data_IF_689596333865
#
_entry.id   IF_689596333865
#
_cell.length_a   1.000
_cell.length_b   1.000
_cell.length_c   1.000
_cell.angle_alpha   90.00
_cell.angle_beta   90.00
_cell.angle_gamma   90.00
#
_symmetry.space_group_name_H-M   'P 1'
#
loop_
_entity.id
_entity.type
_entity.pdbx_description
1 polymer ?
#
# COMPACT_ATOMS: atom_id res chain seq x y z
N UNK A 1 13.08 -6.31 5.09
CA UNK A 1 11.72 -6.81 5.57
C UNK A 1 12.10 -7.36 6.84
N UNK A 2 10.80 -7.75 7.65
CA UNK A 2 11.39 -8.16 9.55
C UNK A 2 10.67 -9.30 9.52
N UNK A 3 9.75 -9.92 9.07
CA UNK A 3 8.94 -11.38 8.70
C UNK A 3 10.36 -12.01 8.43
N UNK A 4 10.63 -13.25 9.00
CA UNK A 4 11.44 -14.39 8.48
C UNK A 4 10.64 -15.17 7.43
N UNK A 5 11.43 -15.58 6.65
CA UNK A 5 11.72 -16.05 4.87
C UNK A 5 10.42 -17.20 5.30
N UNK A 6 10.13 -18.16 6.02
CA UNK A 6 9.59 -19.12 6.34
C UNK A 6 7.57 -18.36 6.50
N UNK A 7 7.26 -16.99 7.25
CA UNK A 7 6.52 -16.36 7.25
C UNK A 7 5.81 -16.12 5.92
N UNK A 8 6.81 -15.19 4.81
CA UNK A 8 6.45 -14.59 3.49
C UNK A 8 5.37 -14.97 2.65
N UNK A 9 5.49 -16.72 3.16
CA UNK A 9 4.60 -17.88 2.61
C UNK A 9 3.22 -17.70 3.15
N UNK A 10 3.02 -17.45 4.30
CA UNK A 10 1.65 -17.86 4.79
C UNK A 10 0.59 -16.83 4.49
N UNK A 11 -0.50 -17.30 5.00
CA UNK A 11 -1.43 -17.02 4.56
C UNK A 11 -2.22 -15.82 5.28
N UNK A 12 -2.89 -14.52 4.88
CA UNK A 12 -3.17 -13.78 5.58
C UNK A 12 -5.24 -14.47 6.28
N UNK A 13 -5.30 -13.94 7.40
CA UNK A 13 -6.29 -13.89 8.13
C UNK A 13 -7.83 -13.66 7.15
N UNK A 14 -8.66 -15.17 7.12
CA UNK A 14 -9.34 -15.08 6.12
C UNK A 14 -9.62 -14.11 4.53
N UNK A 15 -8.03 -14.93 4.21
CA UNK A 15 -8.02 -14.04 2.69
C UNK A 15 -7.12 -15.40 2.20
N UNK A 16 -7.33 -15.58 0.87
CA UNK A 16 -5.97 -16.49 -0.03
C UNK A 16 -4.97 -15.38 -0.29
N UNK A 17 -4.07 -14.64 0.33
CA UNK A 17 -3.39 -14.14 0.01
C UNK A 17 -1.89 -14.24 0.94
N UNK A 18 -0.88 -14.12 0.46
CA UNK A 18 0.14 -14.11 1.44
C UNK A 18 0.67 -13.10 2.18
N UNK A 19 2.01 -12.93 2.94
CA UNK A 19 2.36 -11.29 3.47
C UNK A 19 3.38 -11.63 2.74
N UNK A 20 4.01 -11.61 1.55
CA UNK A 20 4.90 -11.35 0.45
C UNK A 20 3.76 -10.83 -0.51
N UNK A 21 2.86 -10.99 -0.88
CA UNK A 21 1.97 -10.56 -1.71
C UNK A 21 1.24 -9.44 -1.48
N UNK A 22 0.63 -9.31 0.09
CA UNK A 22 0.40 -8.14 1.16
C UNK A 22 1.55 -6.69 0.79
N UNK A 23 3.31 -7.11 0.97
CA UNK A 23 4.27 -6.40 0.91
C UNK A 23 4.28 -6.15 0.03
N UNK A 24 4.39 -6.33 -1.32
CA UNK A 24 4.58 -6.43 -2.68
C UNK A 24 3.00 -5.44 -2.92
N UNK A 25 2.11 -5.43 -2.77
CA UNK A 25 0.94 -4.58 -2.94
C UNK A 25 0.71 -3.37 -2.34
N UNK A 26 1.45 -3.65 -1.14
CA UNK A 26 1.53 -2.07 -0.40
C UNK A 26 2.75 -1.30 -1.44
N UNK A 27 3.44 -1.56 -1.91
CA UNK A 27 4.22 -0.90 -3.13
C UNK A 27 3.98 -0.65 -3.74
N UNK A 28 3.30 -1.36 -4.78
CA UNK A 28 2.77 -0.93 -6.28
C UNK A 28 1.13 0.36 -5.94
N UNK A 29 0.40 0.09 -4.53
CA UNK A 29 -0.79 1.45 -4.40
C UNK A 29 0.45 2.75 -4.49
N UNK A 30 1.58 2.81 -3.65
CA UNK A 30 2.11 3.79 -3.67
C UNK A 30 3.02 3.89 -5.37
N UNK A 31 3.19 3.44 -6.07
CA UNK A 31 4.02 3.14 -7.41
C UNK A 31 2.63 3.49 -8.73
N UNK A 32 1.43 3.07 -8.02
CA UNK A 32 0.19 3.61 -9.02
C UNK A 32 -0.05 5.31 -8.61
N UNK A 33 0.10 5.94 -7.83
CA UNK A 33 0.44 7.00 -7.38
C UNK A 33 1.44 7.64 -8.52
N UNK A 34 2.66 7.29 -9.02
CA UNK A 34 3.71 7.68 -9.65
C UNK A 34 3.18 7.60 -10.94
N UNK A 35 2.57 6.62 -11.55
CA UNK A 35 1.74 6.65 -12.65
C UNK A 35 0.83 7.57 -13.07
N UNK A 36 -0.28 8.09 -12.27
CA UNK A 36 -1.08 9.31 -12.18
C UNK A 36 -0.31 10.67 -11.88
N UNK A 37 0.89 10.56 -11.76
CA UNK A 37 1.76 12.10 -11.28
C UNK A 37 2.49 12.06 -13.25
N UNK A 38 2.76 10.74 -13.74
CA UNK A 38 3.20 10.57 -15.23
C UNK A 38 1.83 11.12 -16.34
N UNK A 39 0.87 10.93 -15.83
CA UNK A 39 -0.62 11.60 -16.89
C UNK A 39 -1.11 10.65 -16.93
N UNK A 40 -1.02 9.19 -16.36
CA UNK A 40 -1.55 8.02 -16.09
C UNK A 40 -3.22 7.98 -15.45
N UNK A 41 -4.45 7.33 -16.32
CA UNK A 41 -5.55 7.34 -16.11
C UNK A 41 -5.08 6.50 -14.29
N UNK A 42 -6.10 6.74 -12.72
CA UNK A 42 -5.89 5.87 -11.85
C UNK A 42 -7.49 5.04 -12.26
N UNK A 43 -7.10 4.35 -13.68
CA UNK A 43 -8.15 3.26 -13.82
C UNK A 43 -8.48 1.87 -12.28
N UNK A 44 -9.19 0.77 -13.30
CA UNK A 44 -9.10 -0.19 -12.47
C UNK A 44 -7.96 -1.23 -11.62
N UNK A 45 -7.22 -1.10 -12.81
CA UNK A 45 -5.60 -2.18 -12.68
C UNK A 45 -4.73 -0.78 -11.54
N UNK A 46 -4.34 0.21 -11.81
CA UNK A 46 -3.97 1.47 -10.72
C UNK A 46 -4.64 1.16 -9.46
N UNK A 47 -5.92 1.59 -9.57
CA UNK A 47 -6.72 1.31 -8.56
C UNK A 47 -6.28 0.18 -7.44
N UNK A 48 -6.52 -0.73 -8.09
CA UNK A 48 -6.01 -2.34 -7.68
C UNK A 48 -4.82 -2.74 -7.43
N UNK A 49 -3.56 -1.87 -7.54
CA UNK A 49 -2.72 -2.07 -7.51
C UNK A 49 -2.10 -3.20 -7.66
N UNK A 50 -2.45 -4.17 -8.74
CA UNK A 50 -2.16 -5.48 -8.86
C UNK A 50 -0.70 -5.74 -9.57
N UNK A 51 0.54 -6.73 -8.71
CA UNK A 51 1.46 -6.53 -9.15
C UNK A 51 1.50 -7.17 -10.52
N UNK A 52 2.15 -6.78 -11.45
CA UNK A 52 2.19 -7.38 -12.50
C UNK A 52 3.27 -9.09 -12.33
N UNK A 53 3.89 -9.24 -11.21
CA UNK A 53 4.63 -10.23 -10.77
C UNK A 53 4.67 -10.24 -9.30
N UNK A 54 4.29 -10.73 -8.54
CA UNK A 54 4.73 -11.09 -7.35
C UNK A 54 6.52 -11.04 -7.06
N UNK A 55 7.36 -9.89 -6.69
CA UNK A 55 8.76 -10.17 -6.19
C UNK A 55 8.74 -10.71 -4.99
N UNK A 56 10.14 -11.58 -5.30
CA UNK A 56 10.93 -12.02 -4.06
C UNK A 56 11.56 -10.41 -3.07
N UNK A 57 11.72 -11.20 -2.12
CA UNK A 57 12.37 -10.03 -1.08
C UNK A 57 13.37 -8.89 -1.80
N UNK A 58 14.33 -9.84 -2.32
CA UNK A 58 15.78 -8.92 -2.78
C UNK A 58 14.67 -7.56 -3.75
N UNK A 59 13.70 -8.41 -4.86
CA UNK A 59 13.13 -7.66 -5.63
C UNK A 59 12.56 -6.20 -5.29
N UNK A 60 12.02 -6.90 -3.94
CA UNK A 60 10.73 -5.91 -3.19
C UNK A 60 11.32 -4.95 -2.80
N UNK A 61 12.35 -5.05 -1.91
CA UNK A 61 13.79 -3.81 -1.57
C UNK A 61 13.95 -3.16 -2.64
N UNK A 62 14.16 -3.65 -3.25
CA UNK A 62 15.17 -2.79 -4.63
C UNK A 62 13.81 -1.71 -5.45
N UNK A 63 12.96 -2.34 -5.38
CA UNK A 63 11.47 -1.63 -5.72
C UNK A 63 11.01 -0.65 -4.99
N UNK A 64 10.84 -0.55 -3.50
CA UNK A 64 10.29 -0.31 -2.30
C UNK A 64 11.47 1.19 -2.65
N UNK A 65 12.84 1.03 -2.69
CA UNK A 65 13.95 1.91 -2.37
C UNK A 65 13.52 2.92 -3.65
N UNK A 66 12.93 2.36 -5.00
CA UNK A 66 13.16 3.01 -5.90
C UNK A 66 11.51 4.06 -6.26
N UNK A 67 10.56 3.64 -5.50
CA UNK A 67 9.25 4.05 -5.44
C UNK A 67 9.77 4.81 -4.35
N UNK A 68 9.85 4.77 -3.15
CA UNK A 68 10.35 6.06 -2.34
C UNK A 68 11.28 7.01 -2.73
N UNK A 69 12.51 6.57 -3.21
CA UNK A 69 13.43 7.69 -4.15
C UNK A 69 12.57 8.81 -4.97
N UNK A 70 11.10 8.22 -5.93
CA UNK A 70 10.68 9.06 -6.90
C UNK A 70 9.86 9.52 -6.17
N UNK A 71 9.06 9.31 -5.24
CA UNK A 71 8.35 9.46 -4.69
C UNK A 71 8.96 11.20 -3.53
N UNK A 72 9.98 10.97 -3.38
CA UNK A 72 10.67 12.01 -2.31
C UNK A 72 11.35 13.13 -3.70
N UNK A 73 11.28 13.04 -4.60
CA UNK A 73 11.31 13.60 -5.80
C UNK A 73 10.83 14.46 -6.35
N UNK A 74 9.14 13.86 -6.10
CA UNK A 74 7.80 14.59 -6.67
C UNK A 74 8.00 16.42 -5.90
N UNK A 75 7.63 17.18 -6.79
CA UNK A 75 7.34 18.28 -6.32
C UNK A 75 5.73 18.72 -6.00
N UNK A 76 5.48 19.65 -5.01
CA UNK A 76 3.90 19.98 -5.05
C UNK A 76 3.55 21.03 -6.06
N UNK A 77 2.83 20.25 -7.09
CA UNK A 77 2.28 20.58 -8.72
C UNK A 77 0.83 21.40 -7.85
N UNK A 78 0.12 21.89 -8.56
CA UNK A 78 -1.41 22.46 -8.90
C UNK A 78 -2.02 21.12 -8.71
N UNK A 79 -2.85 21.46 -8.40
CA UNK A 79 -4.39 20.27 -8.65
C UNK A 79 -5.20 20.08 -9.81
N UNK A 80 -5.34 19.55 -10.18
CA UNK A 80 -5.74 18.53 -11.13
C UNK A 80 -6.46 17.71 -11.47
N UNK A 81 -7.24 17.66 -12.70
CA UNK A 81 -8.45 16.34 -12.93
C UNK A 81 -7.91 14.78 -13.32
N UNK A 82 -8.38 14.02 -12.61
CA UNK A 82 -7.30 12.35 -12.89
C UNK A 82 -8.49 12.19 -13.27
N UNK A 83 -8.54 11.15 -14.66
CA UNK A 83 -9.66 10.32 -14.84
C UNK A 83 -9.44 8.86 -13.90
N UNK A 84 -10.46 8.32 -13.15
CA UNK A 84 -10.48 6.87 -12.67
C UNK A 84 -11.48 6.36 -12.91
N UNK A 85 -11.68 5.11 -12.63
CA UNK A 85 -12.57 3.92 -12.61
C UNK A 85 -14.11 4.26 -11.95
N UNK A 86 -13.92 5.35 -10.99
CA UNK A 86 -15.49 6.15 -10.82
C UNK A 86 -15.26 7.31 -11.64
N UNK A 87 -14.93 7.72 -13.04
CA UNK A 87 -14.98 9.00 -13.56
C UNK A 87 -13.85 10.04 -12.90
N UNK A 88 -13.95 11.45 -13.56
CA UNK A 88 -13.15 12.29 -13.04
C UNK A 88 -13.14 12.87 -11.22
N UNK A 89 -11.94 12.58 -10.78
CA UNK A 89 -11.71 12.93 -9.75
C UNK A 89 -10.30 14.07 -9.34
N UNK A 90 -10.21 14.35 -8.24
CA UNK A 90 -9.39 15.42 -8.27
C UNK A 90 -7.89 14.50 -7.70
N UNK A 91 -6.97 15.09 -8.32
CA UNK A 91 -5.14 14.78 -7.85
C UNK A 91 -4.93 14.28 -6.38
N UNK A 92 -5.55 15.27 -5.76
CA UNK A 92 -5.39 14.84 -4.26
C UNK A 92 -6.37 14.02 -3.10
N UNK A 93 -7.52 13.71 -3.81
CA UNK A 93 -7.98 12.53 -3.51
C UNK A 93 -7.66 11.34 -3.90
N UNK A 94 -6.87 11.36 -5.15
CA UNK A 94 -6.14 10.31 -5.53
C UNK A 94 -4.81 10.14 -4.46
N UNK A 95 -4.10 10.97 -4.12
CA UNK A 95 -2.91 10.47 -3.50
C UNK A 95 -3.70 10.41 -2.05
N UNK A 96 -4.11 11.21 -1.61
CA UNK A 96 -5.13 10.63 -0.36
C UNK A 96 -5.38 9.10 -0.15
N UNK A 97 -6.25 9.00 -0.65
CA UNK A 97 -6.64 7.12 -1.31
C UNK A 97 -5.27 6.18 -1.87
N UNK A 98 -4.12 6.59 -2.21
CA UNK A 98 -3.14 5.78 -2.20
C UNK A 98 -2.05 5.53 -0.66
N UNK A 99 -2.36 7.10 0.09
CA UNK A 99 -1.99 7.13 1.31
C UNK A 99 -3.05 5.97 2.47
N UNK A 100 -4.17 6.57 2.45
CA UNK A 100 -4.97 5.42 3.67
C UNK A 100 -4.56 4.20 3.19
N UNK A 101 -5.04 3.77 1.85
CA UNK A 101 -4.83 1.96 1.09
C UNK A 101 -3.90 1.68 1.78
N UNK A 102 -2.46 2.35 1.43
CA UNK A 102 -0.81 1.84 1.72
C UNK A 102 -0.96 1.92 3.37
N UNK A 103 -1.72 2.82 3.74
CA UNK A 103 -1.38 2.76 5.50
C UNK A 103 -2.23 1.66 6.62
N UNK A 104 -3.43 1.21 5.67
CA UNK A 104 -4.18 0.26 6.17
C UNK A 104 -3.66 -1.13 6.05
N UNK A 105 -2.94 -1.16 5.07
CA UNK A 105 -2.30 -2.61 4.46
C UNK A 105 -0.76 -2.50 5.50
N UNK A 106 -0.18 -1.59 5.46
CA UNK A 106 0.87 -1.31 6.74
C UNK A 106 0.43 -1.94 7.87
N UNK A 107 -0.67 -1.70 8.06
CA UNK A 107 -1.38 -1.60 9.79
C UNK A 107 -1.24 -3.30 9.91
N UNK A 108 -2.47 -3.79 8.61
CA UNK A 108 -2.66 -5.26 8.69
C UNK A 108 -0.35 -6.12 8.63
N UNK A 109 0.57 -5.64 8.39
CA UNK A 109 1.86 -5.75 8.49
C UNK A 109 2.07 -5.96 9.69
N UNK A 110 1.94 -5.27 10.75
CA UNK A 110 1.92 -4.73 11.86
C UNK A 110 1.29 -5.61 12.81
N UNK A 111 0.34 -6.18 12.96
CA UNK A 111 -0.73 -6.80 13.16
C UNK A 111 -0.16 -8.41 13.09
N UNK A 112 0.05 -8.53 11.53
CA UNK A 112 0.93 -9.93 11.40
C UNK A 112 2.13 -10.56 12.84
N UNK A 113 3.06 -9.64 12.33
CA UNK A 113 4.22 -9.47 13.01
C UNK A 113 4.06 -9.60 14.65
N UNK A 114 3.34 -8.66 15.08
CA UNK A 114 2.84 -9.23 16.54
C UNK A 114 2.10 -10.30 16.79
N UNK A 115 1.39 -10.94 15.99
CA UNK A 115 1.02 -12.23 15.70
C UNK A 115 2.13 -13.15 16.00
N UNK A 116 2.73 -12.85 15.55
CA UNK A 116 4.40 -13.77 15.32
C UNK A 116 5.46 -13.40 16.44
N UNK A 117 5.10 -12.67 17.49
CA UNK A 117 5.63 -12.40 18.40
C UNK A 117 6.84 -11.61 18.09
N UNK A 118 6.45 -10.69 17.00
CA UNK A 118 7.74 -10.01 16.33
C UNK A 118 7.39 -8.44 16.78
N UNK A 119 8.06 -7.49 17.51
CA UNK A 119 7.76 -6.03 17.73
C UNK A 119 8.18 -5.61 16.19
N UNK A 120 7.42 -4.84 15.86
CA UNK A 120 7.12 -3.99 14.26
C UNK A 120 8.27 -2.41 15.18
N UNK A 121 8.72 -2.79 13.74
CA UNK A 121 10.20 -1.62 13.80
C UNK A 121 9.52 -0.11 12.89
N UNK A 122 9.41 1.17 14.08
CA UNK A 122 9.20 1.84 13.50
C UNK A 122 7.40 1.83 13.20
N UNK A 123 6.68 1.38 14.19
CA UNK A 123 5.17 1.47 13.52
C UNK A 123 4.24 2.79 13.32
N UNK A 124 3.54 2.73 12.70
CA UNK A 124 2.94 3.75 11.86
C UNK A 124 1.94 4.36 13.36
N UNK A 125 2.00 5.72 13.39
CA UNK A 125 1.94 5.82 14.90
C UNK A 125 0.33 6.36 14.80
N UNK A 126 -0.68 6.82 15.76
CA UNK A 126 -1.62 8.16 15.60
C UNK A 126 -1.55 9.70 14.97
N UNK A 127 -0.42 10.00 14.74
CA UNK A 127 0.30 11.30 13.86
C UNK A 127 0.22 11.02 12.81
N UNK A 128 0.70 9.55 12.24
CA UNK A 128 1.03 9.37 10.81
C UNK A 128 -0.51 9.00 10.29
N UNK A 129 -1.59 8.83 11.13
CA UNK A 129 -2.84 8.29 10.51
C UNK A 129 -3.70 9.68 10.68
N UNK A 130 -3.08 10.58 11.06
CA UNK A 130 -4.40 12.03 12.02
C UNK A 130 -4.81 12.68 10.30
N UNK A 131 -6.44 12.52 9.93
CA UNK A 131 -6.80 12.89 9.00
C UNK A 131 -7.36 12.32 7.57
N UNK A 132 -6.74 10.63 8.13
CA UNK A 132 -6.91 9.86 6.75
C UNK A 132 -8.05 9.01 6.92
N UNK A 133 -9.26 8.60 5.74
CA UNK A 133 -10.26 8.01 6.18
C UNK A 133 -10.05 6.76 6.61
N UNK A 134 -9.62 6.14 7.39
CA UNK A 134 -9.20 4.52 7.53
C UNK A 134 -9.99 4.07 8.28
N UNK A 135 -10.51 2.60 8.15
CA UNK A 135 -11.31 1.30 9.02
C UNK A 135 -10.79 1.60 10.16
N UNK A 136 -11.29 1.37 10.90
CA UNK A 136 -10.92 1.34 12.98
C UNK A 136 -10.88 0.61 12.46
N UNK A 137 -11.25 -1.35 12.32
CA UNK A 137 -10.56 -2.40 12.42
C UNK A 137 -9.30 -2.46 11.49
N UNK A 138 -8.86 -3.19 11.29
CA UNK A 138 -7.48 -3.42 10.91
C UNK A 138 -7.38 -4.68 10.07
N UNK A 139 -8.74 -5.82 10.37
CA UNK A 139 -9.14 -6.68 9.41
C UNK A 139 -10.41 -6.43 9.28
N UNK A 140 -11.18 -6.34 8.08
CA UNK A 140 -12.74 -7.12 8.22
C UNK A 140 -13.33 -8.40 8.44
N UNK A 141 -14.27 -7.60 9.66
CA UNK A 141 -14.73 -8.83 10.43
C UNK A 141 -16.04 -9.91 9.75
N UNK A 142 -15.95 -9.75 8.54
CA UNK A 142 -16.78 -10.31 7.72
C UNK A 142 -16.16 -11.63 7.48
N UNK A 143 -16.66 -12.91 8.41
CA UNK A 143 -17.21 -14.29 8.40
C UNK A 143 -17.55 -14.64 7.21
N UNK A 144 -17.12 -15.56 6.60
CA UNK A 144 -17.46 -15.68 5.09
C UNK A 144 -19.13 -16.80 5.25
#
# INVERSE_FOLDING_TARGET
MQFRVEHLTDKLPNRDRTVLALANHIVEIAAGYLLVEAGRPFDAAVAGAIPNRELDPSGLVTRSSSVRARLAALRPAPNREVETQHGMSNRHLVLERCTWHAAQHTRQLAFLLERFEIEPENPLTGSDLTGLPLPVAVWDDETP
#
